data_IF_727715872223
#
_entry.id   IF_727715872223
#
_cell.length_a   1.000
_cell.length_b   1.000
_cell.length_c   1.000
_cell.angle_alpha   90.00
_cell.angle_beta   90.00
_cell.angle_gamma   90.00
#
_symmetry.space_group_name_H-M   'P 1'
#
loop_
_entity.id
_entity.type
_entity.pdbx_description
1 polymer ?
#
# COMPACT_ATOMS: atom_id res chain seq x y z
N UNK A 1 39.33 3.02 -35.54
CA UNK A 1 38.58 1.70 -36.06
C UNK A 1 38.06 0.68 -35.06
N UNK A 2 39.19 -0.02 -33.98
CA UNK A 2 38.99 -1.01 -33.42
C UNK A 2 37.83 -0.57 -32.45
N UNK A 3 37.36 0.63 -32.07
CA UNK A 3 36.51 1.29 -30.95
C UNK A 3 34.87 0.54 -31.41
N UNK A 4 34.88 1.14 -32.76
CA UNK A 4 33.68 1.03 -33.70
C UNK A 4 33.12 -0.87 -33.83
N UNK A 5 34.42 -1.56 -33.57
CA UNK A 5 34.64 -2.76 -33.68
C UNK A 5 33.56 -3.50 -32.33
N UNK A 6 34.30 -3.35 -31.42
CA UNK A 6 33.65 -3.50 -30.24
C UNK A 6 32.01 -3.34 -29.50
N UNK A 7 31.65 -2.00 -30.09
CA UNK A 7 30.39 -1.44 -30.15
C UNK A 7 29.39 -2.22 -30.83
N UNK A 8 29.70 -2.35 -32.07
CA UNK A 8 29.23 -3.56 -33.16
C UNK A 8 28.97 -4.64 -32.43
N UNK A 9 29.84 -5.12 -32.13
CA UNK A 9 30.16 -6.50 -31.27
C UNK A 9 29.07 -6.44 -30.01
N UNK A 10 29.24 -5.86 -29.00
CA UNK A 10 28.53 -5.58 -28.36
C UNK A 10 26.48 -5.68 -28.54
N UNK A 11 26.71 -4.57 -29.51
CA UNK A 11 25.08 -4.48 -30.03
C UNK A 11 24.82 -5.87 -30.70
N UNK A 12 25.44 -6.84 -31.49
CA UNK A 12 25.13 -8.11 -31.86
C UNK A 12 24.76 -9.25 -31.17
N UNK A 13 25.54 -9.17 -29.80
CA UNK A 13 25.16 -9.86 -28.68
C UNK A 13 23.50 -9.73 -28.13
N UNK A 14 23.50 -8.14 -27.83
CA UNK A 14 21.93 -7.68 -27.57
C UNK A 14 20.57 -7.99 -28.66
N UNK A 15 21.01 -8.49 -29.92
CA UNK A 15 19.68 -8.62 -30.21
C UNK A 15 19.66 -10.19 -30.57
N UNK A 16 20.56 -11.08 -30.15
CA UNK A 16 20.59 -12.50 -29.77
C UNK A 16 19.80 -13.07 -28.68
N UNK A 17 19.61 -12.27 -27.80
CA UNK A 17 19.05 -12.37 -26.23
C UNK A 17 17.43 -12.10 -26.53
N UNK A 18 17.20 -11.48 -27.70
CA UNK A 18 15.67 -11.36 -27.51
C UNK A 18 14.71 -12.13 -28.18
N UNK A 19 15.49 -12.89 -29.53
CA UNK A 19 14.88 -14.15 -30.19
C UNK A 19 14.49 -15.38 -29.41
N UNK A 20 15.33 -15.80 -28.56
CA UNK A 20 15.22 -16.60 -27.62
C UNK A 20 14.30 -16.61 -26.56
N UNK A 21 13.86 -15.44 -26.06
CA UNK A 21 12.93 -15.02 -24.86
C UNK A 21 11.23 -14.96 -25.84
N UNK A 22 11.68 -15.07 -26.88
CA UNK A 22 10.30 -14.34 -28.09
C UNK A 22 9.75 -16.60 -28.41
N UNK A 23 10.38 -16.58 -28.43
CA UNK A 23 10.47 -18.31 -29.04
C UNK A 23 9.90 -19.30 -27.90
N UNK A 24 10.73 -18.95 -26.60
CA UNK A 24 10.00 -19.46 -25.37
C UNK A 24 8.76 -19.21 -25.54
N UNK A 25 8.42 -17.71 -25.31
CA UNK A 25 6.74 -17.25 -24.94
C UNK A 25 6.22 -18.21 -25.77
N UNK A 26 6.37 -18.13 -26.88
CA UNK A 26 5.52 -19.44 -27.99
C UNK A 26 5.66 -20.63 -27.47
N UNK A 27 6.45 -21.00 -27.14
CA UNK A 27 6.55 -22.49 -26.86
C UNK A 27 5.41 -23.08 -26.18
N UNK A 28 4.95 -24.09 -26.08
CA UNK A 28 4.35 -25.33 -25.48
C UNK A 28 4.94 -25.86 -24.65
N UNK A 29 6.09 -26.11 -24.38
CA UNK A 29 7.20 -26.83 -23.05
C UNK A 29 7.13 -25.89 -21.94
N UNK A 30 5.40 -26.13 -21.00
CA UNK A 30 5.27 -25.84 -19.73
C UNK A 30 6.56 -25.64 -18.75
N UNK A 31 6.91 -27.03 -18.56
CA UNK A 31 8.32 -27.40 -17.90
C UNK A 31 9.35 -26.36 -18.29
N UNK A 32 9.90 -26.53 -19.05
CA UNK A 32 10.89 -25.52 -19.82
C UNK A 32 10.63 -23.86 -19.06
N UNK A 33 9.08 -23.70 -19.15
CA UNK A 33 8.37 -21.98 -19.32
C UNK A 33 8.80 -22.20 -17.63
N UNK A 34 8.44 -23.20 -17.29
CA UNK A 34 8.72 -22.71 -15.04
C UNK A 34 9.74 -22.61 -14.98
N UNK A 35 10.79 -23.48 -15.67
CA UNK A 35 12.37 -23.71 -15.12
C UNK A 35 12.81 -22.38 -15.24
N UNK A 36 12.65 -21.52 -16.76
CA UNK A 36 12.93 -20.06 -16.86
C UNK A 36 12.25 -19.20 -16.43
N UNK A 37 11.05 -19.82 -15.59
CA UNK A 37 10.75 -18.37 -14.73
C UNK A 37 11.23 -18.24 -13.66
N UNK A 38 11.53 -19.55 -12.65
CA UNK A 38 12.60 -19.34 -12.09
C UNK A 38 13.82 -18.79 -11.86
N UNK A 39 14.71 -18.97 -12.97
CA UNK A 39 16.04 -18.81 -13.23
C UNK A 39 15.69 -16.95 -13.58
N UNK A 40 14.46 -16.44 -14.47
CA UNK A 40 14.58 -15.13 -14.54
C UNK A 40 14.47 -14.85 -13.12
N UNK A 41 13.85 -15.29 -12.50
CA UNK A 41 13.61 -14.45 -10.72
C UNK A 41 14.41 -14.29 -10.02
N UNK A 42 15.42 -15.31 -10.14
CA UNK A 42 16.88 -15.65 -9.46
C UNK A 42 17.63 -14.22 -9.80
N UNK A 43 17.65 -14.15 -11.47
CA UNK A 43 18.64 -13.32 -11.89
C UNK A 43 17.65 -11.93 -12.20
N UNK A 44 17.05 -11.64 -11.36
CA UNK A 44 16.48 -10.27 -11.21
C UNK A 44 15.87 -9.68 -12.18
N UNK A 45 15.15 -10.45 -13.32
CA UNK A 45 14.29 -10.27 -14.06
C UNK A 45 12.99 -10.11 -14.44
N UNK A 46 12.24 -9.82 -13.36
CA UNK A 46 10.79 -9.56 -12.79
C UNK A 46 9.88 -9.72 -13.86
N UNK A 47 9.94 -8.40 -14.81
CA UNK A 47 9.14 -8.59 -16.30
C UNK A 47 8.93 -9.86 -16.81
N UNK A 48 10.16 -10.63 -17.00
CA UNK A 48 9.89 -11.78 -17.70
C UNK A 48 9.54 -12.48 -17.13
N UNK A 49 9.69 -12.97 -15.64
CA UNK A 49 8.99 -14.12 -14.46
C UNK A 49 7.58 -13.58 -15.17
N UNK A 50 6.99 -12.60 -14.55
CA UNK A 50 5.75 -12.50 -14.61
C UNK A 50 5.04 -12.42 -15.61
N UNK A 51 5.88 -11.69 -17.06
CA UNK A 51 5.25 -12.87 -18.49
C UNK A 51 4.92 -14.25 -18.55
N UNK A 52 6.00 -14.83 -18.02
CA UNK A 52 6.19 -16.19 -17.96
C UNK A 52 4.79 -17.03 -17.00
N UNK A 53 4.66 -16.24 -15.88
CA UNK A 53 4.21 -16.89 -15.05
C UNK A 53 2.63 -16.56 -15.28
N UNK A 54 2.12 -15.56 -15.82
CA UNK A 54 0.95 -14.83 -16.68
C UNK A 54 0.10 -16.18 -17.19
N UNK A 55 0.80 -17.23 -18.36
CA UNK A 55 0.99 -18.33 -18.96
C UNK A 55 0.86 -19.89 -18.15
N UNK A 56 1.67 -19.88 -16.93
CA UNK A 56 1.79 -20.99 -16.52
C UNK A 56 0.71 -21.00 -15.27
N UNK A 57 0.34 -20.06 -14.29
CA UNK A 57 -0.70 -19.91 -13.46
C UNK A 57 -2.26 -20.55 -13.91
N UNK A 58 -2.87 -20.60 -15.14
CA UNK A 58 -3.89 -20.73 -15.43
C UNK A 58 -3.90 -22.56 -15.62
N UNK A 59 -2.65 -22.54 -16.07
CA UNK A 59 -2.66 -24.30 -16.08
C UNK A 59 -2.21 -25.01 -15.02
N UNK A 60 -1.34 -24.27 -13.87
CA UNK A 60 -0.67 -25.26 -13.03
C UNK A 60 -1.58 -25.00 -11.79
N UNK A 61 -2.86 -24.51 -11.74
CA UNK A 61 -4.10 -24.49 -10.63
C UNK A 61 -4.35 -25.20 -10.28
N UNK A 62 -4.50 -25.56 -8.87
CA UNK A 62 -4.21 -26.78 -8.48
C UNK A 62 -3.20 -28.14 -8.13
N UNK A 63 -2.20 -27.83 -8.74
CA UNK A 63 -1.11 -28.52 -8.96
C UNK A 63 -0.20 -28.24 -7.16
N UNK A 64 0.47 -28.93 -7.55
CA UNK A 64 1.80 -29.43 -5.76
C UNK A 64 2.34 -28.11 -6.34
N UNK A 65 2.73 -27.34 -7.40
CA UNK A 65 3.44 -26.22 -8.01
C UNK A 65 3.06 -24.80 -8.02
N UNK A 66 1.70 -25.12 -7.68
CA UNK A 66 0.70 -23.28 -7.65
C UNK A 66 0.77 -23.04 -6.72
N UNK A 67 1.37 -23.21 -5.63
CA UNK A 67 1.36 -21.92 -4.47
C UNK A 67 2.81 -21.61 -5.03
N UNK A 68 3.47 -22.07 -5.01
CA UNK A 68 5.12 -21.70 -5.42
C UNK A 68 5.57 -20.37 -6.37
N UNK A 69 4.42 -20.99 -7.48
CA UNK A 69 4.52 -20.10 -8.84
C UNK A 69 3.57 -18.86 -8.50
N UNK A 70 2.81 -19.11 -7.86
CA UNK A 70 2.03 -17.73 -6.95
C UNK A 70 2.65 -17.01 -5.82
N UNK A 71 3.56 -17.14 -5.59
CA UNK A 71 4.73 -16.75 -4.39
C UNK A 71 5.93 -16.11 -5.23
N UNK A 72 5.99 -16.55 -6.20
CA UNK A 72 6.83 -16.02 -7.68
C UNK A 72 6.44 -14.75 -8.17
N UNK A 73 4.99 -15.02 -8.20
CA UNK A 73 4.40 -13.80 -9.21
C UNK A 73 4.62 -12.47 -8.22
N UNK A 74 3.52 -12.81 -7.22
CA UNK A 74 3.63 -11.64 -6.04
C UNK A 74 4.71 -11.03 -5.76
N UNK A 75 5.50 -11.67 -5.55
CA UNK A 75 7.25 -11.43 -5.38
C UNK A 75 7.90 -10.67 -6.44
N UNK A 76 7.45 -11.05 -7.58
CA UNK A 76 7.55 -10.36 -8.62
C UNK A 76 7.80 -8.46 -8.29
N UNK A 77 6.40 -8.76 -8.37
CA UNK A 77 5.67 -7.48 -8.41
C UNK A 77 6.20 -6.60 -7.05
N UNK A 78 6.44 -7.05 -6.13
CA UNK A 78 6.99 -6.84 -4.70
C UNK A 78 8.27 -6.30 -5.34
N UNK A 79 9.18 -6.88 -5.81
CA UNK A 79 10.37 -6.44 -6.50
C UNK A 79 10.80 -5.24 -7.37
N UNK A 80 9.86 -5.34 -8.24
CA UNK A 80 9.57 -4.29 -9.17
C UNK A 80 8.90 -2.66 -8.56
N UNK A 81 9.03 -3.40 -7.10
CA UNK A 81 8.10 -1.97 -5.90
C UNK A 81 6.82 -1.73 -7.27
N UNK A 82 5.83 -2.34 -7.94
CA UNK A 82 4.48 -2.65 -8.27
C UNK A 82 4.03 -2.58 -6.98
N UNK A 83 3.63 -2.15 -5.70
CA UNK A 83 3.11 -2.32 -4.33
C UNK A 83 1.49 -2.62 -4.66
N UNK A 84 0.91 -1.95 -5.40
CA UNK A 84 -0.48 -2.07 -5.69
C UNK A 84 -0.83 -3.71 -6.18
N UNK A 85 0.09 -3.96 -7.03
CA UNK A 85 -0.37 -5.34 -7.70
C UNK A 85 0.39 -6.03 -6.63
N UNK A 86 1.20 -6.00 -6.39
CA UNK A 86 2.42 -6.90 -5.24
C UNK A 86 0.76 -7.34 -4.13
N UNK A 87 0.08 -6.15 -3.38
CA UNK A 87 -0.69 -6.46 -2.32
C UNK A 87 -1.83 -6.84 -2.69
N UNK A 88 -2.55 -7.19 -4.03
CA UNK A 88 -3.47 -8.10 -4.40
C UNK A 88 -3.03 -9.54 -4.96
N UNK A 89 -1.97 -9.51 -5.17
CA UNK A 89 -1.36 -11.14 -5.25
C UNK A 89 -1.22 -11.72 -3.89
N UNK A 90 -0.37 -10.57 -3.27
CA UNK A 90 -0.48 -11.70 -1.52
C UNK A 90 -1.62 -11.88 -0.82
N UNK A 91 -2.61 -10.69 -1.09
CA UNK A 91 -4.01 -10.61 -0.75
C UNK A 91 -4.36 -12.27 -1.15
N UNK A 92 -4.48 -12.52 -2.09
CA UNK A 92 -5.28 -13.46 -3.56
C UNK A 92 -4.76 -14.71 -2.92
N UNK A 93 -2.89 -14.77 -2.53
CA UNK A 93 -2.23 -15.85 -1.68
C UNK A 93 -2.55 -16.74 -0.66
N UNK A 94 -3.26 -15.53 0.22
CA UNK A 94 -3.62 -15.95 1.70
C UNK A 94 -4.97 -16.32 1.46
N UNK A 95 -5.98 -15.64 0.52
CA UNK A 95 -6.91 -16.59 0.57
C UNK A 95 -6.80 -17.78 -0.38
N UNK A 96 -6.04 -18.29 -0.89
CA UNK A 96 -5.94 -19.68 -1.92
C UNK A 96 -5.44 -20.72 -0.94
N UNK A 97 -4.08 -20.37 -0.32
CA UNK A 97 -3.37 -20.85 0.76
C UNK A 97 -3.03 -20.66 1.81
N UNK A 98 -4.26 -20.63 2.98
CA UNK A 98 -4.13 -20.15 4.02
C UNK A 98 -3.21 -21.12 5.19
N UNK A 99 -2.69 -22.20 4.31
CA UNK A 99 -1.93 -22.69 5.52
C UNK A 99 -0.85 -23.35 4.64
N UNK A 100 -0.63 -22.60 3.72
CA UNK A 100 0.99 -22.90 2.57
C UNK A 100 2.09 -21.84 3.42
N UNK A 101 3.04 -22.31 2.71
CA UNK A 101 4.60 -22.20 3.33
C UNK A 101 4.92 -21.06 3.29
N UNK A 102 3.93 -19.62 2.62
CA UNK A 102 4.61 -18.65 2.27
C UNK A 102 3.39 -17.50 3.21
N UNK A 103 2.25 -18.18 3.57
CA UNK A 103 0.83 -17.60 3.99
C UNK A 103 1.64 -16.64 4.86
N UNK A 104 1.87 -16.74 5.80
CA UNK A 104 2.57 -15.72 7.21
C UNK A 104 3.34 -14.85 6.64
N UNK A 105 4.44 -14.79 5.63
CA UNK A 105 4.87 -13.65 5.02
C UNK A 105 3.98 -12.92 4.46
N UNK A 106 3.71 -13.75 3.03
CA UNK A 106 2.20 -13.25 2.23
C UNK A 106 1.31 -12.11 2.80
N UNK A 107 0.92 -12.47 4.29
CA UNK A 107 0.39 -12.01 5.03
C UNK A 107 0.39 -10.71 5.41
N UNK A 108 2.14 -10.55 5.89
CA UNK A 108 2.65 -9.42 6.14
C UNK A 108 2.54 -8.65 5.16
N UNK A 109 3.31 -9.07 3.78
CA UNK A 109 3.61 -8.28 2.95
C UNK A 109 2.47 -7.78 2.13
N UNK A 110 1.41 -8.39 2.17
CA UNK A 110 0.11 -7.38 1.87
C UNK A 110 -0.12 -6.54 2.54
N UNK A 111 -0.02 -6.53 3.96
CA UNK A 111 -0.22 -5.05 4.57
C UNK A 111 0.69 -3.72 4.48
N UNK A 112 2.02 -4.35 3.99
CA UNK A 112 3.10 -3.67 3.93
C UNK A 112 2.95 -3.04 2.46
N UNK A 113 2.33 -3.72 1.44
CA UNK A 113 2.04 -3.11 0.47
C UNK A 113 1.45 -1.92 0.63
N UNK A 114 0.12 -1.67 1.19
CA UNK A 114 -0.87 -0.77 1.37
C UNK A 114 -0.38 0.12 2.08
N UNK A 115 1.03 -0.62 3.38
CA UNK A 115 1.76 0.44 3.70
C UNK A 115 2.68 1.46 3.09
N UNK A 116 2.69 1.20 2.13
CA UNK A 116 3.82 1.33 1.08
C UNK A 116 3.49 2.36 0.02
N UNK A 117 2.08 2.46 -0.51
CA UNK A 117 1.45 3.24 -1.15
C UNK A 117 0.24 4.13 -0.43
N UNK A 118 0.43 3.85 0.83
CA UNK A 118 -0.27 4.97 1.70
C UNK A 118 0.33 6.42 1.36
N UNK A 119 -0.52 7.29 1.09
CA UNK A 119 -0.23 8.72 0.70
C UNK A 119 0.29 9.34 2.26
N UNK A 120 0.16 10.69 1.62
CA UNK A 120 0.50 11.60 2.55
C UNK A 120 -1.14 12.11 3.66
N UNK A 121 -1.15 12.88 4.29
CA UNK A 121 -2.40 13.06 5.24
C UNK A 121 -3.24 13.77 4.77
N UNK A 122 -3.11 14.55 3.31
CA UNK A 122 -3.90 15.19 3.03
C UNK A 122 -4.47 14.43 1.78
N UNK A 123 -4.08 13.90 1.58
CA UNK A 123 -4.75 13.07 0.26
C UNK A 123 -5.85 11.81 0.79
N UNK A 124 -6.17 11.06 0.14
CA UNK A 124 -7.48 9.93 0.57
C UNK A 124 -6.67 8.81 1.31
N UNK A 125 -7.23 8.35 2.54
CA UNK A 125 -6.48 7.70 3.30
C UNK A 125 -7.03 5.96 3.63
N UNK A 126 -7.57 5.77 1.90
CA UNK A 126 -8.02 4.07 2.15
C UNK A 126 -6.85 3.46 2.29
N UNK A 127 -5.67 3.60 1.68
CA UNK A 127 -4.75 2.34 1.79
C UNK A 127 -3.79 2.69 3.10
N UNK A 128 -3.97 3.64 3.76
CA UNK A 128 -3.78 4.05 5.14
C UNK A 128 -4.76 2.78 5.98
N UNK A 129 -6.13 3.29 5.97
CA UNK A 129 -6.91 2.35 6.74
C UNK A 129 -6.94 0.89 6.29
N UNK A 130 -6.58 0.81 4.99
CA UNK A 130 -6.63 -1.29 4.90
C UNK A 130 -4.90 -1.26 5.12
N UNK A 131 -3.79 -1.11 5.36
CA UNK A 131 -2.60 -1.64 5.93
C UNK A 131 -2.97 -1.56 7.34
N UNK A 132 -3.74 -0.60 8.27
CA UNK A 132 -3.84 -0.48 9.33
C UNK A 132 -4.31 -2.02 9.71
N UNK A 133 -5.37 -2.28 9.09
CA UNK A 133 -6.52 -3.64 9.10
C UNK A 133 -5.43 -5.00 8.57
N UNK A 134 -4.91 -4.63 7.87
CA UNK A 134 -4.41 -5.82 7.33
C UNK A 134 -3.36 -6.16 8.65
N UNK A 135 -2.42 -5.06 8.99
CA UNK A 135 -1.68 -5.31 10.42
C UNK A 135 -1.83 -6.11 11.43
N UNK A 136 -3.07 -5.49 12.02
CA UNK A 136 -3.86 -5.66 12.82
C UNK A 136 -4.17 -7.26 12.49
N UNK A 137 -4.78 -7.40 11.46
CA UNK A 137 -5.48 -8.93 11.18
C UNK A 137 -3.85 -9.92 11.25
N UNK A 138 -2.92 -9.40 10.35
CA UNK A 138 -1.34 -10.30 10.66
C UNK A 138 -1.48 -10.85 12.37
N UNK A 139 -1.45 -9.29 12.93
CA UNK A 139 -1.16 -9.80 14.83
C UNK A 139 -1.83 -10.49 15.13
N UNK A 140 -2.96 -10.42 14.43
CA UNK A 140 -4.39 -11.67 15.74
C UNK A 140 -4.12 -12.74 15.29
N UNK A 141 -3.48 -13.15 13.37
CA UNK A 141 -3.43 -14.60 13.15
C UNK A 141 -1.73 -15.52 13.53
N UNK A 142 -0.95 -14.76 13.69
CA UNK A 142 0.45 -14.79 13.87
C UNK A 142 1.08 -14.42 15.07
N UNK A 143 0.22 -14.45 16.13
CA UNK A 143 0.82 -13.30 17.54
C UNK A 143 2.01 -13.55 17.99
N UNK A 144 2.95 -15.06 17.79
CA UNK A 144 4.17 -15.09 18.00
C UNK A 144 4.73 -15.06 16.42
N UNK A 145 4.60 -14.02 16.09
CA UNK A 145 5.51 -13.82 14.81
C UNK A 145 6.41 -12.55 15.24
N UNK A 146 8.15 -13.04 14.26
CA UNK A 146 9.09 -11.92 15.46
C UNK A 146 8.71 -10.56 14.44
N UNK A 147 7.45 -10.63 13.71
CA UNK A 147 7.31 -9.39 12.83
C UNK A 147 5.97 -8.80 13.69
N UNK A 148 5.96 -8.74 14.56
CA UNK A 148 4.62 -8.21 15.89
C UNK A 148 5.27 -6.75 16.34
N UNK A 149 6.44 -6.26 16.48
CA UNK A 149 6.77 -5.13 17.13
C UNK A 149 7.05 -4.20 16.07
N UNK A 150 7.48 -4.59 14.98
CA UNK A 150 7.53 -3.78 13.52
C UNK A 150 6.01 -3.23 12.77
N UNK A 151 4.99 -4.63 12.94
CA UNK A 151 3.53 -4.20 12.50
C UNK A 151 2.84 -2.82 13.75
N UNK A 152 3.04 -3.73 15.41
CA UNK A 152 2.87 -2.31 15.98
C UNK A 152 3.44 -0.90 15.02
N UNK A 153 4.38 -0.46 15.12
CA UNK A 153 5.36 0.76 14.79
C UNK A 153 4.44 0.79 13.52
N UNK A 154 4.58 0.31 12.39
CA UNK A 154 3.59 0.80 11.16
C UNK A 154 2.01 1.25 11.89
N UNK A 155 1.82 0.39 12.60
CA UNK A 155 0.09 0.66 12.67
C UNK A 155 -0.06 2.54 13.65
N UNK A 156 0.72 2.21 14.52
CA UNK A 156 0.73 3.41 15.09
C UNK A 156 1.54 4.86 14.57
N UNK A 157 2.04 4.95 13.59
CA UNK A 157 2.80 5.92 12.32
C UNK A 157 1.68 6.04 11.33
N UNK A 158 0.91 4.79 11.03
CA UNK A 158 -0.61 5.25 10.10
C UNK A 158 -1.73 5.52 10.85
N UNK A 159 -1.82 5.53 12.54
CA UNK A 159 -2.94 6.20 13.30
C UNK A 159 -2.10 7.71 13.20
N UNK A 160 -1.31 8.11 13.12
CA UNK A 160 -0.69 9.29 13.62
C UNK A 160 -1.23 10.17 12.08
N UNK A 161 -1.10 9.48 10.99
CA UNK A 161 -1.57 10.23 9.94
C UNK A 161 -3.15 10.47 9.39
N UNK A 162 -3.56 9.42 10.59
CA UNK A 162 -5.19 9.49 10.49
C UNK A 162 -5.43 10.65 11.22
N UNK A 163 -4.96 10.80 12.37
CA UNK A 163 -4.95 11.94 13.32
C UNK A 163 -4.41 13.16 12.31
N UNK A 164 -3.40 13.28 11.83
CA UNK A 164 -3.05 14.74 10.87
C UNK A 164 -4.42 15.14 9.97
N UNK A 165 -5.11 13.82 9.47
CA UNK A 165 -5.77 13.89 8.52
C UNK A 165 -7.24 14.93 8.73
N UNK A 166 -7.44 14.13 10.10
CA UNK A 166 -8.60 14.98 11.02
C UNK A 166 -8.31 15.97 11.09
N UNK A 167 -7.57 16.67 11.60
CA UNK A 167 -7.16 17.94 11.80
C UNK A 167 -6.84 18.45 10.72
N UNK A 168 -6.41 18.60 9.85
CA UNK A 168 -6.12 19.13 8.38
C UNK A 168 -7.67 19.65 7.69
N UNK A 169 -8.30 18.85 7.82
CA UNK A 169 -9.65 18.22 7.52
C UNK A 169 -10.27 19.56 8.01
N UNK A 170 -10.58 19.32 9.71
CA UNK A 170 -11.00 20.41 10.71
C UNK A 170 -10.62 21.75 10.48
N UNK A 171 -9.36 21.88 10.25
CA UNK A 171 -8.73 23.51 10.01
C UNK A 171 -9.20 24.30 8.95
N UNK A 172 -8.95 23.09 7.90
CA UNK A 172 -9.70 23.80 6.29
C UNK A 172 -10.60 24.70 6.54
N UNK A 173 -11.95 23.57 7.37
CA UNK A 173 -12.86 24.65 7.09
C UNK A 173 -12.92 25.96 8.17
N UNK A 174 -12.25 25.91 9.11
CA UNK A 174 -11.65 27.28 10.09
C UNK A 174 -11.06 28.61 8.67
N UNK A 175 -10.14 28.07 8.62
CA UNK A 175 -9.16 28.57 7.51
C UNK A 175 -10.82 29.29 5.95
N UNK A 176 -11.30 28.04 6.07
CA UNK A 176 -12.50 28.78 4.91
C UNK A 176 -13.31 29.68 5.41
N UNK A 177 -13.34 30.01 6.81
CA UNK A 177 -14.34 30.86 7.49
C UNK A 177 -16.15 30.03 7.56
N UNK A 178 -15.55 28.94 7.57
CA UNK A 178 -17.25 27.92 7.56
C UNK A 178 -17.12 27.52 9.11
N UNK A 179 -16.86 28.46 10.16
CA UNK A 179 -16.93 28.23 11.61
C UNK A 179 -18.04 27.52 12.20
N UNK A 180 -19.19 26.93 11.72
CA UNK A 180 -19.97 26.08 12.27
C UNK A 180 -19.44 24.69 11.80
N UNK A 181 -19.28 24.90 10.23
CA UNK A 181 -18.85 23.53 10.26
C UNK A 181 -17.14 23.51 10.90
N UNK A 182 -16.26 24.11 11.09
CA UNK A 182 -14.79 24.27 11.84
C UNK A 182 -15.66 23.32 13.29
N UNK A 183 -16.30 24.16 13.97
CA UNK A 183 -16.68 23.92 15.15
C UNK A 183 -17.18 22.25 15.53
N UNK A 184 -18.18 21.71 14.22
CA UNK A 184 -18.45 20.25 14.48
C UNK A 184 -17.43 19.38 13.80
N UNK A 185 -16.04 19.71 12.96
CA UNK A 185 -15.35 18.66 12.60
C UNK A 185 -14.32 18.81 13.67
N UNK A 186 -13.67 20.14 14.39
CA UNK A 186 -13.35 19.96 15.85
C UNK A 186 -13.61 19.25 16.87
N UNK A 187 -14.85 19.29 16.92
CA UNK A 187 -14.91 18.42 18.02
C UNK A 187 -15.45 16.73 17.62
N UNK A 188 -15.54 16.91 16.44
CA UNK A 188 -15.49 15.04 15.97
C UNK A 188 -13.86 15.09 16.60
N UNK A 189 -12.72 15.63 15.82
CA UNK A 189 -11.65 15.35 15.65
C UNK A 189 -11.29 15.06 17.16
N UNK A 190 -11.39 16.22 18.04
CA UNK A 190 -11.05 16.16 19.33
C UNK A 190 -12.01 14.70 20.69
N UNK A 191 -12.72 14.40 19.85
CA UNK A 191 -13.39 12.99 20.86
C UNK A 191 -12.74 12.15 19.94
N UNK A 192 -12.88 11.90 18.80
CA UNK A 192 -11.87 10.41 18.20
C UNK A 192 -10.20 10.56 18.63
N UNK A 193 -9.76 11.64 18.94
CA UNK A 193 -8.52 11.54 19.11
C UNK A 193 -8.12 12.15 19.81
N UNK A 194 -8.58 11.86 21.28
CA UNK A 194 -8.28 13.10 22.64
C UNK A 194 -7.12 13.11 23.12
N UNK A 195 -6.48 12.20 22.44
CA UNK A 195 -4.33 12.01 23.14
C UNK A 195 -3.87 12.65 22.11
N UNK A 196 -3.84 13.77 20.75
CA UNK A 196 -3.29 14.27 20.16
C UNK A 196 -2.43 15.14 20.60
N UNK A 197 -1.30 15.49 19.72
CA UNK A 197 -0.03 16.30 19.56
C UNK A 197 -0.95 17.40 19.00
N UNK A 198 -2.05 17.72 18.52
CA UNK A 198 -2.42 18.97 17.84
C UNK A 198 -3.86 19.69 18.79
N UNK A 199 -3.94 18.43 20.05
CA UNK A 199 -5.33 18.70 20.80
C UNK A 199 -5.62 20.23 20.84
N UNK A 200 -4.27 20.87 21.84
CA UNK A 200 -4.32 22.34 22.26
C UNK A 200 -4.48 23.29 21.19
N UNK A 201 -4.17 23.01 19.89
CA UNK A 201 -4.62 23.72 18.89
C UNK A 201 -5.90 23.36 18.35
N UNK A 202 -6.42 22.71 18.09
CA UNK A 202 -7.54 21.94 17.72
C UNK A 202 -8.50 22.56 18.94
N UNK A 203 -8.50 22.94 20.15
CA UNK A 203 -9.64 23.58 21.02
C UNK A 203 -9.40 25.08 20.86
N UNK A 204 -8.14 25.40 20.74
CA UNK A 204 -8.09 27.08 20.26
C UNK A 204 -9.06 27.54 19.22
N UNK A 205 -8.88 26.56 18.32
CA UNK A 205 -9.41 26.86 16.54
C UNK A 205 -10.96 26.43 16.97
N UNK A 206 -11.16 25.26 17.96
CA UNK A 206 -12.82 25.48 18.11
C UNK A 206 -13.33 26.71 19.13
N UNK A 207 -12.54 27.62 19.71
CA UNK A 207 -13.02 28.35 20.47
C UNK A 207 -12.92 29.39 19.63
N UNK A 208 -12.36 29.75 18.96
CA UNK A 208 -11.83 30.94 17.82
C UNK A 208 -13.35 30.44 16.97
N UNK A 209 -13.45 29.39 16.83
CA UNK A 209 -14.55 29.33 15.30
C UNK A 209 -15.98 29.62 16.10
N UNK A 210 -16.03 29.33 17.44
CA UNK A 210 -17.45 29.49 18.45
C UNK A 210 -17.58 31.06 18.55
N UNK A 211 -16.55 31.85 18.47
CA UNK A 211 -16.42 33.22 18.72
C UNK A 211 -16.75 33.92 17.25
N UNK A 212 -16.72 33.31 16.14
CA UNK A 212 -16.81 33.70 15.50
C UNK A 212 -17.94 33.51 14.14
N UNK A 213 -18.41 32.70 14.56
CA UNK A 213 -19.47 31.98 14.38
C UNK A 213 -21.19 33.10 14.91
N UNK A 214 -20.65 33.43 16.37
CA UNK A 214 -21.12 34.05 16.89
C UNK A 214 -21.58 35.79 16.49
N UNK A 215 -19.85 36.00 16.09
CA UNK A 215 -20.03 37.35 15.71
C UNK A 215 -20.54 37.52 14.39
N UNK A 216 -20.26 36.52 13.35
CA UNK A 216 -21.03 36.84 11.75
C UNK A 216 -22.91 36.24 11.77
N UNK A 217 -23.34 36.37 13.02
CA UNK A 217 -24.66 36.11 13.58
C UNK A 217 -25.48 37.63 13.04
N UNK A 218 -26.50 37.01 12.83
CA UNK A 218 -27.96 38.05 13.54
C UNK A 218 -27.98 38.80 14.56
N UNK A 219 -27.80 39.94 14.78
CA UNK A 219 -28.05 39.93 16.29
C UNK A 219 -28.97 39.75 17.33
N UNK A 220 -30.01 39.40 16.93
CA UNK A 220 -30.95 38.19 17.45
C UNK A 220 -30.37 37.32 17.92
N UNK A 221 -29.56 36.40 17.15
CA UNK A 221 -28.89 35.16 17.56
C UNK A 221 -27.85 35.12 18.36
N UNK A 222 -27.00 36.55 18.69
CA UNK A 222 -25.86 36.73 19.19
C UNK A 222 -25.24 36.33 20.10
N UNK A 223 -26.63 36.46 21.39
CA UNK A 223 -26.89 36.64 22.66
C UNK A 223 -26.89 35.25 22.81
N UNK A 224 -27.80 34.24 22.22
CA UNK A 224 -28.20 32.63 22.51
C UNK A 224 -26.23 31.70 21.80
N UNK A 225 -25.73 32.56 21.04
CA UNK A 225 -24.92 31.99 20.38
C UNK A 225 -23.31 32.16 21.62
N UNK A 226 -23.18 33.52 22.06
CA UNK A 226 -22.07 33.47 23.17
C UNK A 226 -22.21 32.77 24.49
N UNK A 227 -23.19 32.26 24.71
CA UNK A 227 -24.04 31.31 25.88
C UNK A 227 -23.54 29.51 25.35
#
# INVERSE_FOLDING_TARGET
>A
MRSFSYILLILLVLVTSCGEYEKLLKSTDYDLKKEKAREYFEAGKYVKTTELLSQLLPRFRGSVEAEELNWLNAQSFYLMKDYYSAGTYFKSFVEQYPYGKYTEEASFLSAFCDYKISPRAELDQENTTNAIEGFNLFMRRYPNSQRIEECKNYVNELQERLVEKSYLSARLYYDMKQYKSAVTALTNSLRDYSDTKFREEMMFLKLNSLFMYAENSLAVRQKERYQ
#
